data_IF_588408678440
#
_entry.id   IF_588408678440
#
_cell.length_a   1.000
_cell.length_b   1.000
_cell.length_c   1.000
_cell.angle_alpha   90.00
_cell.angle_beta   90.00
_cell.angle_gamma   90.00
#
_symmetry.space_group_name_H-M   'P 1'
#
loop_
_entity.id
_entity.type
_entity.pdbx_description
1 polymer ?
#
# COMPACT_ATOMS: atom_id res chain seq x y z
N UNK A 1 9.02 17.46 -1.14
CA UNK A 1 9.26 15.77 -0.48
C UNK A 1 7.90 15.18 -1.38
N UNK A 2 8.91 13.85 -2.51
CA UNK A 2 8.37 12.97 -2.81
C UNK A 2 7.72 11.83 -2.44
N UNK A 3 6.56 11.62 -2.00
CA UNK A 3 6.11 10.55 -1.63
C UNK A 3 4.92 9.52 -2.64
N UNK A 4 5.57 8.46 -2.79
CA UNK A 4 5.24 7.65 -4.16
C UNK A 4 4.21 6.36 -2.91
N UNK A 5 3.44 5.87 -3.99
CA UNK A 5 2.30 5.28 -3.79
C UNK A 5 1.85 3.88 -4.68
N UNK A 6 3.34 2.82 -4.58
CA UNK A 6 2.63 2.08 -5.42
C UNK A 6 1.89 1.01 -4.85
N UNK A 7 1.24 0.57 -5.84
CA UNK A 7 -0.46 -0.15 -5.69
C UNK A 7 -0.41 -1.67 -6.50
N UNK A 8 -0.81 -2.53 -6.19
CA UNK A 8 -1.34 -3.87 -7.18
C UNK A 8 -2.61 -4.02 -6.22
N UNK A 9 -3.59 -3.91 -7.31
CA UNK A 9 -5.27 -4.16 -7.25
C UNK A 9 -6.02 -5.05 -8.41
N UNK A 10 -6.42 -6.14 -7.48
CA UNK A 10 -7.33 -7.12 -8.02
C UNK A 10 -8.43 -6.72 -8.50
N UNK A 11 -9.33 -6.11 -7.60
CA UNK A 11 -10.88 -5.80 -7.71
C UNK A 11 -11.17 -4.30 -6.89
N UNK A 12 -10.27 -3.53 -7.86
CA UNK A 12 -10.26 -2.09 -7.12
C UNK A 12 -10.28 -1.24 -5.28
N UNK A 13 -10.01 -2.89 -4.20
CA UNK A 13 -10.00 -2.65 -2.89
C UNK A 13 -8.94 -1.67 -2.32
N UNK A 14 -7.66 -2.28 -2.86
CA UNK A 14 -6.59 -1.91 -2.87
C UNK A 14 -6.32 -0.28 -3.17
N UNK A 15 -7.16 0.30 -4.46
CA UNK A 15 -7.04 1.22 -5.24
C UNK A 15 -7.50 2.27 -4.27
N UNK A 16 -8.78 2.03 -3.61
CA UNK A 16 -9.44 2.98 -3.18
C UNK A 16 -8.43 3.37 -1.69
N UNK A 17 -8.22 2.06 -1.30
CA UNK A 17 -7.23 2.44 0.28
C UNK A 17 -6.10 3.31 -0.08
N UNK A 18 -5.32 2.93 -1.48
CA UNK A 18 -4.43 4.00 -2.16
C UNK A 18 -4.69 4.86 -2.72
N UNK A 19 -6.45 5.68 -2.83
CA UNK A 19 -6.25 6.95 -3.29
C UNK A 19 -6.42 7.45 -1.74
N UNK A 20 -7.44 6.89 -1.06
CA UNK A 20 -7.13 7.75 0.77
C UNK A 20 -6.11 7.64 1.70
N UNK A 21 -5.43 7.08 1.14
CA UNK A 21 -3.51 6.95 1.36
C UNK A 21 -3.05 8.39 0.87
N UNK A 22 -3.23 8.59 -0.58
CA UNK A 22 -2.73 9.80 -1.02
C UNK A 22 -3.21 11.20 -0.97
N UNK A 23 -4.79 11.24 -0.33
CA UNK A 23 -5.47 12.53 0.33
C UNK A 23 -5.19 12.72 1.38
N UNK A 24 -4.62 11.93 2.36
CA UNK A 24 -3.93 11.85 3.73
C UNK A 24 -2.34 12.60 3.83
N UNK A 25 -1.57 12.10 3.01
CA UNK A 25 -0.26 12.46 2.32
C UNK A 25 -0.41 13.67 1.91
N UNK A 26 -1.50 14.40 1.01
CA UNK A 26 -1.55 15.56 0.41
C UNK A 26 -1.90 16.73 1.49
N UNK A 27 -2.11 15.85 2.61
CA UNK A 27 -2.61 17.23 3.82
C UNK A 27 -1.04 17.86 4.66
N UNK A 28 -0.25 17.32 3.82
CA UNK A 28 1.20 18.01 4.94
C UNK A 28 1.70 18.75 3.27
N UNK A 29 2.06 19.94 4.05
CA UNK A 29 2.54 21.05 3.25
C UNK A 29 4.35 20.53 2.41
N UNK A 30 3.67 21.01 1.18
CA UNK A 30 5.44 20.07 0.46
C UNK A 30 5.21 18.55 0.17
N UNK A 31 4.23 17.96 0.05
CA UNK A 31 4.25 16.70 -0.15
C UNK A 31 3.84 16.46 -1.27
N UNK A 32 4.61 16.22 -2.39
CA UNK A 32 4.37 15.96 -3.58
C UNK A 32 3.96 14.30 -4.02
N UNK A 33 2.56 13.93 -4.20
CA UNK A 33 2.07 13.02 -4.04
C UNK A 33 1.54 11.91 -4.84
N UNK A 34 2.50 11.04 -5.48
CA UNK A 34 1.81 10.42 -6.78
C UNK A 34 1.89 8.99 -6.74
N UNK A 35 1.13 8.22 -7.54
CA UNK A 35 -0.07 6.94 -7.50
C UNK A 35 0.64 6.47 -8.57
N UNK A 36 0.72 5.16 -8.46
CA UNK A 36 1.28 4.04 -9.67
C UNK A 36 1.31 3.05 -9.29
N UNK A 37 0.16 2.20 -10.64
CA UNK A 37 -0.05 0.62 -10.57
C UNK A 37 1.20 -0.16 -11.08
N UNK A 38 1.68 -1.12 -10.15
CA UNK A 38 2.07 -1.96 -10.36
C UNK A 38 1.77 -2.43 -11.72
N UNK A 39 2.60 -3.27 -12.61
CA UNK A 39 2.67 -3.99 -13.58
C UNK A 39 0.99 -5.31 -13.65
N UNK A 40 0.71 -5.48 -14.33
CA UNK A 40 -0.21 -6.79 -14.07
C UNK A 40 0.44 -7.82 -14.92
N UNK A 41 0.48 -9.31 -14.32
CA UNK A 41 1.20 -9.88 -14.41
C UNK A 41 0.34 -11.18 -14.95
N UNK A 42 -1.10 -11.11 -15.23
CA UNK A 42 -2.14 -11.75 -15.32
C UNK A 42 -2.17 -11.88 -17.12
N UNK A 43 -2.49 -12.58 -17.88
CA UNK A 43 -3.20 -12.92 -19.10
C UNK A 43 -4.48 -12.43 -19.08
N UNK A 44 -4.78 -11.95 -19.89
CA UNK A 44 -6.16 -10.66 -19.89
C UNK A 44 -7.67 -11.68 -19.77
N UNK A 45 -7.30 -12.90 -20.41
CA UNK A 45 -8.33 -13.60 -20.53
C UNK A 45 -8.62 -14.44 -19.11
N UNK A 46 -7.68 -14.55 -18.36
CA UNK A 46 -7.84 -14.98 -16.96
C UNK A 46 -8.11 -13.64 -16.18
N UNK A 47 -8.02 -12.73 -16.72
CA UNK A 47 -8.75 -11.52 -15.94
C UNK A 47 -9.79 -11.34 -15.87
N UNK A 48 -10.32 -11.52 -17.18
CA UNK A 48 -11.97 -11.89 -17.47
C UNK A 48 -12.45 -12.94 -16.62
N UNK A 49 -11.98 -13.97 -16.94
CA UNK A 49 -12.79 -15.36 -16.36
C UNK A 49 -12.74 -15.43 -14.72
N UNK A 50 -11.72 -14.24 -13.94
CA UNK A 50 -12.11 -14.01 -12.91
C UNK A 50 -12.77 -12.57 -12.40
N UNK A 51 -13.77 -12.05 -13.47
CA UNK A 51 -14.11 -10.74 -12.97
C UNK A 51 -13.41 -9.64 -12.77
N UNK A 52 -11.75 -10.05 -13.28
CA UNK A 52 -11.16 -8.80 -12.59
C UNK A 52 -10.13 -7.63 -13.67
N UNK A 53 -11.04 -7.71 -15.33
CA UNK A 53 -10.48 -6.71 -16.02
C UNK A 53 -11.57 -5.38 -15.47
N UNK A 54 -12.93 -6.16 -15.60
CA UNK A 54 -13.63 -4.34 -15.14
C UNK A 54 -13.52 -3.82 -13.88
N UNK A 55 -13.18 -4.45 -13.49
CA UNK A 55 -12.94 -3.70 -11.64
C UNK A 55 -11.54 -2.63 -11.79
N UNK A 56 -10.17 -3.16 -13.19
CA UNK A 56 -9.19 -2.72 -13.34
C UNK A 56 -9.32 -1.55 -14.04
N UNK A 57 -10.27 -1.26 -15.15
CA UNK A 57 -10.58 -0.18 -15.64
C UNK A 57 -10.27 1.24 -15.13
N UNK A 58 -11.06 1.04 -13.45
CA UNK A 58 -10.74 2.30 -12.91
C UNK A 58 -10.00 2.95 -12.59
N UNK A 59 -8.69 2.08 -12.91
CA UNK A 59 -7.34 2.49 -12.28
C UNK A 59 -6.41 2.39 -13.47
N UNK A 60 -6.74 2.13 -15.24
CA UNK A 60 -5.93 1.87 -15.70
C UNK A 60 -5.17 2.93 -16.57
N UNK A 61 -5.89 4.65 -16.41
CA UNK A 61 -5.20 5.90 -16.80
C UNK A 61 -3.83 5.65 -15.43
N UNK A 62 -3.84 4.95 -14.34
CA UNK A 62 -2.69 5.21 -13.34
C UNK A 62 -1.58 4.82 -14.03
N UNK A 63 -0.42 5.14 -14.10
CA UNK A 63 0.85 5.27 -14.91
C UNK A 63 1.27 4.05 -13.85
N UNK A 64 1.78 3.20 -14.66
CA UNK A 64 2.68 2.17 -14.05
C UNK A 64 3.98 2.27 -13.56
N UNK A 65 4.37 1.62 -12.16
CA UNK A 65 5.56 2.34 -11.47
C UNK A 65 6.84 1.45 -11.82
N UNK A 66 7.83 2.40 -11.89
CA UNK A 66 8.94 2.20 -12.63
C UNK A 66 10.28 1.99 -11.17
N UNK A 67 11.50 1.58 -11.48
CA UNK A 67 12.45 1.51 -10.29
C UNK A 67 12.81 3.00 -10.55
N UNK A 68 13.07 3.46 -11.21
CA UNK A 68 12.93 5.25 -11.26
C UNK A 68 12.34 5.81 -10.33
N UNK A 69 11.40 5.54 -10.05
CA UNK A 69 9.97 5.48 -9.31
C UNK A 69 10.73 5.80 -7.97
N UNK A 70 11.26 4.52 -7.38
CA UNK A 70 11.20 4.05 -5.65
C UNK A 70 12.54 4.71 -6.02
N UNK A 71 13.49 4.94 -6.82
CA UNK A 71 15.13 5.79 -6.45
C UNK A 71 14.71 7.24 -5.67
N UNK A 72 13.63 8.01 -6.91
CA UNK A 72 13.34 8.95 -6.48
C UNK A 72 12.14 9.73 -5.23
N UNK A 73 11.83 8.63 -4.89
CA UNK A 73 10.90 9.11 -3.59
C UNK A 73 11.17 9.19 -2.60
N UNK A 74 11.40 9.91 -1.71
CA UNK A 74 11.69 10.54 -0.05
C UNK A 74 10.64 9.07 0.66
N UNK A 75 9.77 8.90 0.48
CA UNK A 75 8.75 7.67 1.25
C UNK A 75 8.04 7.09 0.15
N UNK A 76 7.80 5.28 0.43
CA UNK A 76 7.27 4.74 -0.20
C UNK A 76 5.79 3.88 0.69
N UNK A 77 4.53 3.56 0.22
CA UNK A 77 3.85 3.34 1.02
C UNK A 77 3.08 2.39 -0.17
N UNK A 78 3.54 1.21 -0.11
CA UNK A 78 3.22 -0.02 -0.52
C UNK A 78 1.65 -0.13 -0.48
N UNK A 79 0.52 -0.66 -1.44
CA UNK A 79 -0.66 -1.26 -1.32
C UNK A 79 -0.46 -2.92 -2.26
N UNK A 80 -1.35 -3.67 -1.36
CA UNK A 80 -1.25 -4.99 -1.65
C UNK A 80 -2.24 -5.55 -1.03
N UNK A 81 -2.97 -6.89 -1.75
CA UNK A 81 -3.94 -7.47 -1.49
C UNK A 81 -3.05 -8.84 -0.90
N UNK A 82 -4.02 -8.99 0.14
CA UNK A 82 -2.89 -10.53 0.44
C UNK A 82 -2.90 -11.88 -0.76
N UNK A 83 -1.98 -12.65 -0.52
CA UNK A 83 -2.23 -13.62 -1.37
C UNK A 83 -1.21 -14.61 -0.13
N UNK A 84 -2.24 -15.40 0.80
CA UNK A 84 -1.65 -16.41 1.93
C UNK A 84 -1.23 -15.85 2.59
N UNK A 85 -1.08 -15.05 3.42
CA UNK A 85 -0.65 -13.83 4.23
C UNK A 85 0.82 -13.05 4.03
N UNK A 86 1.30 -13.19 2.49
CA UNK A 86 2.43 -12.31 1.60
C UNK A 86 1.16 -11.33 0.45
N UNK A 87 2.38 -10.64 0.24
CA UNK A 87 1.69 -9.81 -0.94
C UNK A 87 1.53 -10.46 -2.34
N UNK A 88 0.73 -10.14 -3.13
CA UNK A 88 0.78 -10.09 -4.72
C UNK A 88 1.75 -10.77 -5.19
N UNK A 89 1.54 -11.38 -6.24
CA UNK A 89 2.94 -12.12 -6.99
C UNK A 89 3.22 -10.99 -7.95
N UNK A 90 2.55 -10.02 -8.08
CA UNK A 90 3.00 -9.18 -9.46
C UNK A 90 3.63 -7.89 -8.23
N UNK A 91 3.45 -7.87 -7.32
CA UNK A 91 3.98 -7.01 -6.20
C UNK A 91 5.30 -7.48 -6.27
N UNK A 92 5.48 -8.70 -5.51
CA UNK A 92 6.38 -9.49 -5.18
C UNK A 92 7.59 -9.87 -6.40
N UNK A 93 6.99 -9.99 -7.69
CA UNK A 93 7.79 -9.66 -9.04
C UNK A 93 8.64 -8.45 -9.14
N UNK A 94 7.74 -7.64 -9.52
CA UNK A 94 8.60 -5.70 -9.33
C UNK A 94 9.31 -5.71 -8.73
N UNK A 95 9.29 -6.15 -7.16
CA UNK A 95 10.31 -5.80 -6.32
C UNK A 95 11.52 -6.50 -6.16
N UNK A 96 11.54 -8.17 -7.02
CA UNK A 96 12.63 -8.91 -7.48
C UNK A 96 13.52 -8.21 -8.84
N UNK A 97 12.90 -7.71 -9.31
CA UNK A 97 13.79 -6.17 -9.98
C UNK A 97 14.49 -5.17 -9.11
N UNK A 98 13.71 -4.98 -8.37
CA UNK A 98 14.90 -4.13 -7.18
C UNK A 98 16.40 -4.47 -6.88
N UNK A 99 16.82 -5.71 -7.37
CA UNK A 99 18.26 -5.73 -6.90
C UNK A 99 19.28 -4.65 -7.23
N UNK A 100 19.56 -3.86 -8.32
CA UNK A 100 20.66 -2.90 -8.03
C UNK A 100 20.18 -1.76 -7.71
N UNK A 101 19.16 -1.59 -6.91
CA UNK A 101 18.86 -0.47 -5.70
C UNK A 101 19.48 -1.28 -4.78
N UNK A 102 18.87 -1.85 -4.41
CA UNK A 102 19.57 -3.04 -2.94
C UNK A 102 21.27 -2.90 -3.50
N UNK A 103 21.79 -3.54 -4.13
CA UNK A 103 23.18 -3.40 -4.17
C UNK A 103 23.79 -2.23 -3.86
N UNK A 104 23.63 -1.03 -4.45
CA UNK A 104 23.74 0.80 -4.43
C UNK A 104 23.33 1.01 -3.37
N UNK A 105 22.17 0.07 -2.42
CA UNK A 105 21.71 1.02 -0.76
C UNK A 105 20.89 2.33 -1.37
N UNK A 106 20.48 2.52 -2.53
CA UNK A 106 19.38 3.91 -3.00
C UNK A 106 18.50 3.63 -1.93
N UNK A 107 17.73 2.98 -1.39
CA UNK A 107 16.54 3.04 -0.18
C UNK A 107 16.76 2.73 0.99
N UNK A 108 18.00 2.92 0.93
CA UNK A 108 18.63 2.94 2.57
C UNK A 108 18.04 4.65 3.20
N UNK A 109 17.13 4.18 4.22
CA UNK A 109 16.76 5.43 4.82
C UNK A 109 15.87 6.12 4.00
N UNK A 110 14.98 5.67 3.14
CA UNK A 110 14.04 5.95 2.55
C UNK A 110 12.46 5.58 3.37
N UNK A 111 11.85 6.24 3.71
CA UNK A 111 10.73 5.95 4.14
C UNK A 111 9.59 5.23 3.78
N UNK A 112 9.58 3.59 4.65
CA UNK A 112 8.85 2.63 3.93
C UNK A 112 7.59 2.77 4.90
N UNK A 113 6.37 2.44 4.02
CA UNK A 113 5.22 2.19 5.00
C UNK A 113 4.40 0.81 4.11
N UNK A 114 3.41 0.46 4.33
CA UNK A 114 2.35 -0.76 3.28
C UNK A 114 0.89 -0.96 4.01
N UNK A 115 0.42 -0.67 3.25
CA UNK A 115 -1.45 -1.25 3.66
C UNK A 115 -1.70 -2.43 2.29
N UNK A 116 -2.98 -3.02 3.03
CA UNK A 116 -3.56 -4.21 2.43
C UNK A 116 -4.89 -4.45 2.58
N UNK A 117 -5.15 -5.31 1.59
CA UNK A 117 -6.90 -5.57 1.31
C UNK A 117 -6.25 -7.41 1.63
N UNK A 118 -7.51 -8.05 2.44
CA UNK A 118 -7.95 -9.76 2.51
C UNK A 118 -9.15 -9.52 2.30
N UNK A 119 -9.61 -11.06 2.03
CA UNK A 119 -11.44 -11.26 1.86
C UNK A 119 -11.62 -11.61 2.94
N UNK A 120 -10.95 -11.77 4.27
CA UNK A 120 -11.94 -12.26 5.22
C UNK A 120 -11.09 -11.36 6.36
N UNK A 121 -11.77 -11.38 7.71
CA UNK A 121 -11.28 -10.35 9.12
C UNK A 121 -9.92 -11.31 9.56
N UNK A 122 -10.31 -12.52 9.68
CA UNK A 122 -8.41 -13.31 10.36
C UNK A 122 -7.42 -13.68 8.83
N UNK A 123 -7.76 -13.41 7.68
CA UNK A 123 -7.04 -13.84 6.34
C UNK A 123 -5.71 -13.26 6.57
N UNK A 124 -5.45 -12.29 7.16
CA UNK A 124 -3.54 -12.51 7.49
C UNK A 124 -3.22 -10.75 6.68
N UNK A 125 -3.93 -9.96 7.40
CA UNK A 125 -3.73 -8.75 7.29
C UNK A 125 -2.74 -8.04 8.39
N UNK A 126 -2.35 -8.52 9.83
CA UNK A 126 -1.49 -8.61 9.81
C UNK A 126 0.44 -9.05 8.98
N UNK A 127 0.15 -10.30 8.95
CA UNK A 127 1.17 -11.48 7.98
C UNK A 127 1.42 -10.84 7.40
N UNK A 128 0.45 -9.93 6.34
CA UNK A 128 0.62 -9.49 4.97
C UNK A 128 1.54 -8.59 4.92
N UNK A 129 1.54 -7.48 5.88
CA UNK A 129 2.26 -5.98 6.27
C UNK A 129 3.50 -6.68 7.27
N UNK A 130 3.55 -7.81 7.82
CA UNK A 130 4.59 -8.10 8.50
C UNK A 130 5.88 -8.80 7.92
N UNK A 131 5.19 -9.89 6.74
CA UNK A 131 5.97 -10.31 5.49
C UNK A 131 6.34 -9.23 4.84
N UNK A 132 5.94 -8.13 4.37
CA UNK A 132 6.32 -6.90 3.71
C UNK A 132 7.43 -6.38 4.32
N UNK A 133 7.07 -5.99 5.32
CA UNK A 133 8.35 -5.20 6.18
C UNK A 133 9.42 -5.61 6.20
N UNK A 134 9.50 -6.84 6.25
CA UNK A 134 11.03 -7.88 6.24
C UNK A 134 11.05 -6.86 4.93
N UNK A 135 10.79 -7.08 3.64
CA UNK A 135 11.00 -6.60 2.46
C UNK A 135 12.09 -5.21 2.45
N UNK A 136 10.74 -4.72 3.12
CA UNK A 136 11.48 -2.77 3.00
C UNK A 136 12.90 -3.03 4.21
N UNK A 137 12.70 -4.06 5.12
CA UNK A 137 13.98 -3.57 6.33
C UNK A 137 15.35 -4.48 5.39
N UNK A 138 15.04 -5.40 4.69
CA UNK A 138 16.13 -5.56 3.17
C UNK A 138 16.74 -4.66 2.69
N UNK A 139 16.17 -3.47 2.55
CA UNK A 139 16.50 -2.29 1.75
C UNK A 139 16.65 -1.46 2.73
N UNK A 140 16.87 -1.33 3.49
CA UNK A 140 17.60 -0.60 4.09
C UNK A 140 16.48 0.74 5.12
N UNK A 141 14.98 0.51 4.48
CA UNK A 141 13.88 1.36 4.74
C UNK A 141 13.47 1.83 6.05
N UNK A 142 13.19 2.86 6.67
CA UNK A 142 13.07 3.25 7.58
C UNK A 142 11.13 3.21 7.95
N UNK A 143 10.70 1.56 8.21
CA UNK A 143 9.32 1.30 8.68
C UNK A 143 8.59 1.86 9.25
N UNK A 144 7.53 2.68 9.05
CA UNK A 144 6.26 3.63 9.77
C UNK A 144 4.99 2.69 9.97
N UNK A 145 4.74 2.42 10.30
CA UNK A 145 2.92 1.72 10.72
C UNK A 145 2.07 2.99 10.82
N UNK A 146 0.84 2.06 11.42
CA UNK A 146 -0.10 3.02 11.84
C UNK A 146 -0.52 3.17 13.45
N UNK A 147 -0.22 4.17 13.93
CA UNK A 147 -0.27 4.57 15.22
C UNK A 147 -1.03 4.19 16.02
N UNK A 148 -1.40 3.87 17.19
CA UNK A 148 -2.81 3.93 18.09
C UNK A 148 -2.93 5.18 18.42
N UNK A 149 -2.26 6.49 18.17
CA UNK A 149 -3.20 7.74 18.09
C UNK A 149 -4.59 7.93 17.20
N UNK A 150 -4.39 6.69 16.32
CA UNK A 150 -5.71 6.73 15.60
C UNK A 150 -6.68 6.23 16.28
N UNK A 151 -7.29 6.65 16.33
CA UNK A 151 -8.89 6.06 17.56
C UNK A 151 -9.51 5.02 16.71
N UNK A 152 -9.62 4.89 15.51
CA UNK A 152 -10.26 4.10 14.71
C UNK A 152 -9.50 2.25 14.85
N UNK A 153 -8.43 2.52 15.36
CA UNK A 153 -8.18 0.98 15.73
C UNK A 153 -8.57 0.42 17.19
N UNK A 154 -9.30 1.06 17.76
CA UNK A 154 -10.62 0.53 18.57
C UNK A 154 -11.67 0.27 18.57
N UNK A 155 -12.11 0.40 17.19
CA UNK A 155 -13.22 0.10 17.05
C UNK A 155 -13.47 -0.77 17.18
N UNK A 156 -15.15 -1.18 17.38
CA UNK A 156 -15.50 -2.47 18.21
C UNK A 156 -17.01 -2.68 17.85
N UNK A 157 -17.59 -1.77 17.30
CA UNK A 157 -19.47 -1.48 16.62
C UNK A 157 -19.54 -2.10 15.56
N UNK A 158 -18.50 -2.15 14.53
CA UNK A 158 -17.84 -2.75 13.03
C UNK A 158 -17.30 -3.17 13.05
N UNK A 159 -16.86 -4.73 11.78
CA UNK A 159 -16.59 -5.23 11.62
C UNK A 159 -15.41 -4.54 10.42
N UNK A 160 -14.06 -4.18 10.70
CA UNK A 160 -13.19 -3.26 10.25
C UNK A 160 -11.59 -3.99 10.11
N UNK A 161 -11.00 -3.53 9.25
CA UNK A 161 -9.78 -3.45 9.18
C UNK A 161 -8.56 -2.52 10.12
N UNK A 162 -7.55 -2.83 9.70
CA UNK A 162 -6.68 -2.14 10.74
C UNK A 162 -5.64 -2.18 11.62
N UNK A 163 -4.53 -1.94 11.54
CA UNK A 163 -3.51 -2.93 12.27
C UNK A 163 -3.13 -1.23 12.78
N UNK A 164 -1.82 -1.63 14.23
CA UNK A 164 -0.53 -1.18 14.25
C UNK A 164 0.65 -1.06 13.32
N UNK A 165 0.48 -2.35 12.23
CA UNK A 165 1.73 -2.41 11.02
C UNK A 165 1.32 -1.64 9.94
N UNK A 166 0.17 -1.42 9.50
CA UNK A 166 -0.69 -0.56 8.96
C UNK A 166 -2.07 -0.25 8.35
N UNK A 167 -2.25 0.62 8.27
CA UNK A 167 -4.29 0.19 7.34
C UNK A 167 -4.43 -0.93 7.06
N UNK A 168 -5.42 -1.27 6.61
CA UNK A 168 -6.00 -2.58 6.12
C UNK A 168 -7.53 -2.28 6.15
N UNK A 169 -8.09 -3.40 4.86
CA UNK A 169 -9.44 -3.44 4.38
C UNK A 169 -9.78 -5.08 4.09
N UNK A 170 -11.30 -5.19 4.58
CA UNK A 170 -11.84 -6.32 4.37
C UNK A 170 -12.72 -6.54 3.13
N UNK A 171 -12.66 -7.30 2.12
CA UNK A 171 -13.25 -7.24 0.78
C UNK A 171 -14.58 -7.98 0.95
N UNK A 172 -14.96 -8.96 2.01
CA UNK A 172 -15.37 -10.33 2.14
C UNK A 172 -15.41 -11.37 1.08
N UNK A 173 -16.01 -12.47 1.32
CA UNK A 173 -15.49 -13.68 0.44
C UNK A 173 -16.09 -13.72 -0.76
N UNK A 174 -16.79 -12.52 -1.70
CA UNK A 174 -17.00 -12.45 -2.75
C UNK A 174 -16.74 -11.28 -3.63
N UNK A 175 -15.78 -10.26 -2.57
CA UNK A 175 -15.66 -9.44 -3.07
C UNK A 175 -16.43 -8.22 -3.16
N UNK A 176 -17.48 -7.82 -2.21
CA UNK A 176 -18.74 -7.07 -2.50
C UNK A 176 -18.43 -5.87 -1.30
N UNK A 177 -17.43 -6.45 -0.69
CA UNK A 177 -17.67 -5.67 0.36
C UNK A 177 -16.45 -4.27 0.11
N UNK A 178 -16.82 -2.83 0.35
CA UNK A 178 -16.19 -2.42 -0.29
C UNK A 178 -15.55 -1.66 0.67
N UNK A 179 -14.00 -0.80 1.31
CA UNK A 179 -13.65 -0.17 2.12
C UNK A 179 -14.50 0.68 2.80
N UNK A 180 -14.75 0.23 4.54
CA UNK A 180 -15.39 0.76 5.50
C UNK A 180 -15.02 2.65 5.38
N UNK A 181 -15.98 3.37 6.04
CA UNK A 181 -15.48 5.15 6.38
C UNK A 181 -13.96 4.63 7.65
N UNK A 182 -14.31 3.81 8.58
CA UNK A 182 -13.20 3.62 9.48
C UNK A 182 -11.78 3.28 8.60
N UNK A 183 -11.64 2.11 7.42
CA UNK A 183 -10.73 1.44 7.05
C UNK A 183 -10.57 2.67 5.98
N UNK A 184 -11.25 3.45 5.60
CA UNK A 184 -10.50 4.69 4.64
C UNK A 184 -10.03 5.74 5.77
N UNK A 185 -10.72 6.17 6.62
CA UNK A 185 -9.96 7.30 7.46
C UNK A 185 -8.54 6.68 7.82
N UNK A 186 -7.90 4.93 8.56
CA UNK A 186 -6.94 4.53 8.64
C UNK A 186 -5.96 4.68 7.64
N UNK A 187 -6.32 4.44 6.23
CA UNK A 187 -5.76 5.03 5.34
C UNK A 187 -5.21 6.66 5.10
N UNK A 188 -6.05 7.29 5.46
CA UNK A 188 -5.66 8.64 5.28
C UNK A 188 -4.99 8.99 6.39
N UNK A 189 -5.02 8.66 7.39
CA UNK A 189 -4.47 9.07 8.57
C UNK A 189 -2.80 8.54 8.50
N UNK A 190 -2.30 7.25 7.69
CA UNK A 190 -0.71 6.74 7.76
C UNK A 190 -0.45 7.62 6.61
N UNK A 191 -1.15 7.73 5.83
CA UNK A 191 -0.40 8.71 4.13
C UNK A 191 -0.30 9.93 5.05
N UNK A 192 -1.26 10.83 5.88
CA UNK A 192 -0.65 11.94 6.78
C UNK A 192 0.67 11.35 7.69
N UNK A 193 0.39 10.18 8.40
CA UNK A 193 1.35 10.43 9.33
C UNK A 193 3.09 10.04 8.58
N UNK A 194 2.46 9.44 7.73
CA UNK A 194 3.91 9.30 6.86
C UNK A 194 4.63 10.25 6.58
N UNK A 195 4.05 11.03 5.86
CA UNK A 195 4.07 12.33 5.23
C UNK A 195 5.10 13.28 6.47
N UNK A 196 4.55 13.09 7.48
CA UNK A 196 4.75 14.25 8.81
C UNK A 196 5.95 13.27 8.86
N UNK A 197 6.24 12.45 8.62
CA UNK A 197 7.72 11.74 9.21
C UNK A 197 8.84 11.85 8.19
N UNK A 198 8.54 12.20 7.21
CA UNK A 198 8.92 12.17 5.71
C UNK A 198 9.63 13.61 5.96
N UNK A 199 8.80 14.74 6.13
CA UNK A 199 8.75 16.09 6.41
C UNK A 199 9.81 16.44 7.11
N UNK A 200 9.88 15.60 8.56
CA UNK A 200 11.01 15.76 9.64
C UNK A 200 12.88 15.26 9.27
N UNK A 201 12.82 14.20 8.56
CA UNK A 201 13.57 13.64 7.99
C UNK A 201 14.45 14.62 6.62
N UNK A 202 13.60 14.61 6.14
CA UNK A 202 13.91 15.67 4.90
C UNK A 202 14.89 17.14 5.39
N UNK A 203 13.85 17.92 6.73
CA UNK A 203 14.75 19.20 7.01
C UNK A 203 15.64 18.58 7.91
N UNK A 204 16.22 17.25 8.25
CA UNK A 204 17.45 17.34 9.12
C UNK A 204 19.02 17.14 8.33
#
# INVERSE_FOLDING_TARGET
>A
MKILIPFYSTYGHTYQMAQAVAEGAKKVDGADVELRRIPETMPEDTLEEIGALEAQEAFADVPECTIDDLENADAIIFGTPTRFGNMAGQMRQFLDTTGALWQEGKLVGTVGSVFASTATQHGGQETTLRNFHTTLLHHGMIVVGLPYSFSGLTEMDEISGGTPYGATTLADADGSRMPSENELNAARFQGEHVAKITAKQVQS
#
